data_IF_094226273572
#
_entry.id   IF_094226273572
#
_cell.length_a   1.000
_cell.length_b   1.000
_cell.length_c   1.000
_cell.angle_alpha   90.00
_cell.angle_beta   90.00
_cell.angle_gamma   90.00
#
_symmetry.space_group_name_H-M   'P 1'
#
loop_
_entity.id
_entity.type
_entity.pdbx_description
1 polymer ?
#
# COMPACT_ATOMS: atom_id res chain seq x y z
N UNK A 1 -7.69 -22.92 7.79
CA UNK A 1 -7.21 -21.56 8.07
C UNK A 1 -8.37 -20.20 8.39
N UNK A 2 -8.65 -20.63 9.50
CA UNK A 2 -9.21 -19.44 9.59
C UNK A 2 -9.05 -18.62 11.17
N UNK A 3 -8.15 -20.19 11.81
CA UNK A 3 -8.29 -19.42 13.72
C UNK A 3 -8.17 -18.42 13.97
N UNK A 4 -7.27 -17.94 13.32
CA UNK A 4 -6.18 -16.64 13.79
C UNK A 4 -6.62 -15.37 12.84
N UNK A 5 -7.66 -15.96 12.15
CA UNK A 5 -8.45 -14.67 11.22
C UNK A 5 -8.32 -13.09 11.80
N UNK A 6 -8.98 -12.89 12.85
CA UNK A 6 -9.22 -11.51 13.28
C UNK A 6 -7.58 -11.23 14.10
N UNK A 7 -7.29 -11.57 14.61
CA UNK A 7 -5.71 -11.17 14.68
C UNK A 7 -4.58 -11.36 13.56
N UNK A 8 -4.45 -11.54 12.28
CA UNK A 8 -3.58 -11.72 11.60
C UNK A 8 -4.10 -10.37 10.48
N UNK A 9 -5.46 -10.07 10.37
CA UNK A 9 -5.86 -8.93 9.93
C UNK A 9 -5.93 -7.73 10.84
N UNK A 10 -5.93 -7.59 12.07
CA UNK A 10 -5.72 -6.36 12.86
C UNK A 10 -4.00 -6.33 13.28
N UNK A 11 -3.49 -7.25 12.83
CA UNK A 11 -1.76 -7.00 12.89
C UNK A 11 -1.76 -6.19 11.17
N UNK A 12 -2.09 -6.73 10.08
CA UNK A 12 -2.23 -6.02 8.83
C UNK A 12 -2.57 -5.07 8.71
N UNK A 13 -3.74 -4.49 9.36
CA UNK A 13 -4.45 -3.29 8.70
C UNK A 13 -3.31 -2.50 9.86
N UNK A 14 -2.77 -2.45 11.27
CA UNK A 14 -1.87 -1.63 11.32
C UNK A 14 -0.57 -1.44 10.58
N UNK A 15 -0.19 -2.71 10.55
CA UNK A 15 0.97 -2.44 9.69
C UNK A 15 0.64 -1.12 8.32
N UNK A 16 0.00 -1.94 7.69
CA UNK A 16 -0.60 -1.25 6.15
C UNK A 16 -0.89 -0.02 6.70
N UNK A 17 -2.00 0.52 7.79
CA UNK A 17 -2.27 1.98 8.11
C UNK A 17 -0.69 3.36 8.30
N UNK A 18 0.66 2.15 8.82
CA UNK A 18 1.84 2.79 9.39
C UNK A 18 2.88 3.22 8.18
N UNK A 19 2.64 2.38 7.00
CA UNK A 19 3.14 2.39 5.54
C UNK A 19 2.70 3.20 5.09
N UNK A 20 1.13 3.44 4.85
CA UNK A 20 0.45 4.77 3.73
C UNK A 20 0.42 5.46 4.55
N UNK A 21 0.37 6.08 5.51
CA UNK A 21 0.68 7.14 6.70
C UNK A 21 2.36 7.57 6.26
N UNK A 22 3.37 6.75 6.23
CA UNK A 22 4.52 7.34 6.22
C UNK A 22 4.77 7.57 4.67
N UNK A 23 4.01 6.65 3.55
CA UNK A 23 4.06 7.01 2.06
C UNK A 23 3.30 8.63 2.08
N UNK A 24 2.39 8.44 2.27
CA UNK A 24 1.35 9.74 2.09
C UNK A 24 1.92 10.65 2.46
N UNK A 25 2.38 10.88 3.86
CA UNK A 25 3.09 12.01 3.91
C UNK A 25 4.67 12.40 3.09
N UNK A 26 5.31 11.65 2.39
CA UNK A 26 6.13 11.60 1.78
C UNK A 26 6.08 11.95 0.30
N UNK A 27 4.57 11.99 0.30
CA UNK A 27 3.97 12.38 -1.47
C UNK A 27 3.39 13.69 -1.93
N UNK A 28 3.30 13.82 -3.17
CA UNK A 28 3.38 14.78 -3.58
C UNK A 28 1.48 15.48 -2.93
N UNK A 29 0.79 14.27 -2.84
CA UNK A 29 -0.45 14.59 -2.58
C UNK A 29 -0.48 14.77 -0.96
N UNK A 30 0.20 14.61 -0.24
CA UNK A 30 0.95 14.76 1.10
C UNK A 30 1.47 15.98 1.66
N UNK A 31 1.63 16.77 0.54
CA UNK A 31 2.00 18.12 0.79
C UNK A 31 3.55 18.15 0.18
N UNK A 32 4.51 17.32 -0.20
CA UNK A 32 5.85 17.19 -0.58
C UNK A 32 6.27 17.75 -2.20
N UNK A 33 5.88 18.80 -2.43
CA UNK A 33 5.97 19.42 -3.91
C UNK A 33 7.03 18.81 -4.36
N UNK A 34 8.34 18.48 -4.37
CA UNK A 34 9.39 17.95 -5.28
C UNK A 34 9.39 16.47 -4.96
N UNK A 35 8.55 15.48 -4.33
CA UNK A 35 8.83 14.22 -4.67
C UNK A 35 8.54 13.75 -5.61
N UNK A 36 9.07 12.55 -5.82
CA UNK A 36 9.35 11.60 -6.98
C UNK A 36 7.89 10.40 -6.56
N UNK A 37 7.26 10.60 -5.56
CA UNK A 37 6.00 9.94 -5.24
C UNK A 37 5.21 10.87 -5.13
N UNK A 38 3.82 10.31 -6.36
CA UNK A 38 3.08 11.48 -6.60
C UNK A 38 1.82 10.83 -5.47
N UNK A 39 1.39 10.41 -5.08
CA UNK A 39 0.40 9.63 -4.42
C UNK A 39 0.38 8.18 -4.17
N UNK A 40 0.01 8.18 -2.39
CA UNK A 40 -0.14 6.67 -1.91
C UNK A 40 -1.54 6.44 -1.84
N UNK A 41 -2.41 5.79 -2.52
CA UNK A 41 -3.42 5.65 -2.65
C UNK A 41 -3.95 4.15 -1.66
N UNK A 42 -4.25 4.89 -0.71
CA UNK A 42 -5.10 3.92 0.52
C UNK A 42 -6.59 4.56 1.20
N UNK A 43 -7.53 3.83 1.31
CA UNK A 43 -8.52 3.88 1.73
C UNK A 43 -8.58 5.09 2.62
N UNK A 44 -7.83 5.60 3.73
CA UNK A 44 -7.70 6.36 4.74
C UNK A 44 -7.89 7.53 4.07
N UNK A 45 -6.84 8.21 2.85
CA UNK A 45 -6.73 9.48 1.96
C UNK A 45 -7.32 9.51 0.79
N UNK A 46 -8.03 8.59 0.48
CA UNK A 46 -8.78 8.53 -1.34
C UNK A 46 -9.81 8.47 -1.15
N UNK A 47 -10.32 7.58 -0.55
CA UNK A 47 -11.98 6.91 -0.66
C UNK A 47 -12.20 6.82 0.65
N UNK A 48 -11.96 7.50 1.71
CA UNK A 48 -12.15 7.65 2.96
C UNK A 48 -13.80 7.77 3.47
N UNK A 49 -14.64 8.19 2.64
CA UNK A 49 -16.35 8.68 3.62
C UNK A 49 -16.92 7.11 2.96
N UNK A 50 -16.06 6.72 1.24
CA UNK A 50 -16.96 5.39 1.07
C UNK A 50 -16.52 4.05 1.59
N UNK A 51 -15.19 4.33 2.23
CA UNK A 51 -15.00 3.20 3.17
C UNK A 51 -15.52 2.98 4.57
N UNK A 52 -15.43 4.19 5.38
CA UNK A 52 -16.47 4.60 6.41
C UNK A 52 -17.52 4.10 6.47
N UNK A 53 -18.46 4.06 5.49
CA UNK A 53 -19.92 3.66 5.28
C UNK A 53 -19.81 2.12 5.62
N UNK A 54 -18.72 1.25 5.29
CA UNK A 54 -18.69 -0.33 5.64
C UNK A 54 -17.60 -0.55 6.68
N UNK A 55 -17.08 -0.11 7.36
CA UNK A 55 -16.17 0.19 8.32
C UNK A 55 -16.78 -0.19 10.06
N UNK A 56 -15.93 -1.13 10.37
CA UNK A 56 -16.41 -1.54 11.90
C UNK A 56 -16.26 -0.51 12.86
N UNK A 57 -17.21 -0.09 13.44
CA UNK A 57 -17.18 0.97 14.46
C UNK A 57 -17.65 0.67 15.77
N UNK A 58 -17.77 -0.82 15.56
CA UNK A 58 -18.75 -1.76 17.11
C UNK A 58 -17.46 -1.77 18.04
N UNK A 59 -17.87 -1.57 19.37
CA UNK A 59 -16.99 -1.74 20.55
C UNK A 59 -16.25 -2.83 20.08
N UNK A 60 -15.04 -3.44 20.92
CA UNK A 60 -14.69 -4.74 21.07
C UNK A 60 -15.42 -5.42 21.88
N UNK A 61 -15.46 -6.72 21.38
CA UNK A 61 -16.12 -7.61 22.46
C UNK A 61 -15.14 -8.85 22.98
N UNK A 62 -14.75 -8.53 23.89
CA UNK A 62 -13.33 -9.15 24.44
C UNK A 62 -13.78 -11.30 24.48
N UNK A 63 -15.04 -11.46 24.76
CA UNK A 63 -15.41 -12.52 24.32
C UNK A 63 -15.34 -13.11 22.58
N UNK A 64 -15.03 -12.38 21.84
CA UNK A 64 -14.36 -12.89 20.50
C UNK A 64 -12.57 -12.16 20.23
N UNK A 65 -12.41 -11.29 20.83
CA UNK A 65 -11.27 -10.73 20.54
C UNK A 65 -11.02 -10.46 19.77
N UNK A 66 -11.98 -9.31 19.14
CA UNK A 66 -12.13 -9.04 17.53
C UNK A 66 -11.64 -7.13 17.98
N UNK A 67 -11.07 -7.03 16.99
CA UNK A 67 -10.38 -4.93 17.30
C UNK A 67 -11.76 -4.36 17.34
N UNK A 68 -12.00 -3.58 18.28
CA UNK A 68 -13.04 -1.91 18.71
C UNK A 68 -13.37 -1.62 17.35
N UNK A 69 -12.26 -1.31 16.63
CA UNK A 69 -12.63 -0.56 15.16
C UNK A 69 -11.83 -1.67 13.92
N UNK A 70 -12.46 -1.18 12.70
CA UNK A 70 -12.24 -1.90 11.84
C UNK A 70 -10.67 -1.01 10.98
N UNK A 71 -9.90 -1.88 10.81
CA UNK A 71 -8.74 -0.84 9.92
C UNK A 71 -9.43 -0.53 8.50
N UNK A 72 -8.23 0.06 7.64
CA UNK A 72 -8.55 0.14 6.52
C UNK A 72 -8.09 -0.51 5.55
N UNK A 73 -7.85 -1.90 5.64
CA UNK A 73 -7.26 -2.69 4.85
C UNK A 73 -5.72 -2.94 4.64
N UNK A 74 -5.44 -4.12 4.05
CA UNK A 74 -3.71 -4.51 3.89
C UNK A 74 -3.69 -3.89 2.23
N UNK A 75 -3.76 -3.36 1.45
CA UNK A 75 -3.86 -3.26 -0.06
C UNK A 75 -3.26 -1.68 0.25
N UNK A 76 -2.53 -1.34 -0.53
CA UNK A 76 -2.40 0.45 -1.04
C UNK A 76 -1.84 0.18 -2.30
N UNK A 77 -1.66 1.12 -2.94
CA UNK A 77 -0.86 1.44 -4.08
C UNK A 77 -0.15 2.59 -4.23
N UNK A 78 1.00 2.73 -4.63
CA UNK A 78 2.17 4.07 -4.64
C UNK A 78 2.33 4.46 -6.10
N UNK A 79 2.17 5.59 -6.52
CA UNK A 79 2.20 6.17 -7.80
C UNK A 79 3.45 6.99 -7.72
N UNK A 80 4.20 6.51 -8.94
CA UNK A 80 5.55 8.08 -9.10
C UNK A 80 5.47 9.06 -10.26
N UNK A 81 6.18 9.75 -10.31
CA UNK A 81 6.19 10.66 -11.21
C UNK A 81 6.86 10.44 -12.49
N UNK A 82 7.91 9.11 -12.65
CA UNK A 82 8.33 8.65 -13.72
C UNK A 82 8.76 7.10 -13.49
N UNK A 83 8.36 6.57 -14.52
CA UNK A 83 8.98 5.06 -14.75
C UNK A 83 10.18 4.22 -13.98
N UNK A 84 11.32 5.27 -14.57
CA UNK A 84 12.33 5.41 -13.89
C UNK A 84 12.44 4.94 -12.02
N UNK A 85 11.78 6.14 -11.43
CA UNK A 85 11.76 6.22 -9.74
C UNK A 85 10.61 4.65 -9.24
N UNK A 86 9.28 4.61 -9.92
CA UNK A 86 8.48 3.02 -9.80
C UNK A 86 9.43 2.13 -9.71
N UNK A 87 10.12 1.69 -11.00
CA UNK A 87 11.23 0.47 -11.32
C UNK A 87 12.27 0.38 -9.83
N UNK A 88 12.83 1.81 -9.58
CA UNK A 88 13.89 2.03 -8.61
C UNK A 88 13.21 1.06 -7.39
N UNK A 89 12.35 1.88 -7.10
CA UNK A 89 11.22 2.06 -5.79
C UNK A 89 10.83 0.66 -5.22
N UNK A 90 10.42 -0.39 -6.80
CA UNK A 90 10.44 -1.59 -6.95
C UNK A 90 11.52 -2.28 -7.11
N UNK A 91 12.68 -1.85 -7.31
CA UNK A 91 13.31 -2.96 -6.99
C UNK A 91 13.97 -3.29 -5.76
N UNK A 92 14.23 -1.85 -5.45
CA UNK A 92 15.14 -1.49 -4.05
C UNK A 92 13.99 -2.11 -2.73
N UNK A 93 12.25 -2.50 -3.41
CA UNK A 93 12.12 -2.71 -1.85
C UNK A 93 12.25 -4.14 -1.33
N UNK A 94 12.65 -4.44 -0.10
CA UNK A 94 13.18 -5.31 0.56
C UNK A 94 11.55 -6.28 0.77
N UNK A 95 10.90 -7.03 -0.37
CA UNK A 95 9.59 -7.77 -0.10
C UNK A 95 9.15 -8.97 -1.13
N UNK A 96 8.82 -9.94 -0.98
CA UNK A 96 8.54 -10.94 -1.80
C UNK A 96 7.69 -10.09 -3.55
N UNK A 97 7.99 -10.78 -4.35
CA UNK A 97 7.34 -9.82 -5.52
C UNK A 97 6.30 -11.11 -6.29
N UNK A 98 5.18 -10.56 -6.77
CA UNK A 98 4.33 -11.33 -6.98
C UNK A 98 2.93 -10.24 -7.11
N UNK A 99 2.21 -11.58 -7.77
CA UNK A 99 0.39 -10.52 -8.36
C UNK A 99 -0.42 -10.86 -7.08
N UNK A 100 0.03 -11.63 -5.97
CA UNK A 100 -0.97 -12.10 -5.27
C UNK A 100 -1.09 -11.20 -3.91
N UNK A 101 -2.25 -11.34 -3.31
CA UNK A 101 -2.37 -10.59 -1.95
C UNK A 101 -3.28 -11.39 -1.00
N UNK A 102 -3.49 -10.62 0.31
CA UNK A 102 -3.61 -11.06 1.95
C UNK A 102 -2.47 -12.09 2.64
N UNK A 103 -1.37 -12.11 1.78
CA UNK A 103 -0.33 -13.03 1.99
C UNK A 103 -0.08 -12.98 3.64
N UNK A 104 0.67 -13.54 4.31
CA UNK A 104 1.54 -13.35 5.80
C UNK A 104 2.63 -12.24 5.41
N UNK A 105 3.69 -12.62 3.97
CA UNK A 105 4.45 -11.83 3.68
C UNK A 105 3.87 -10.57 2.99
N UNK A 106 4.53 -9.50 3.18
CA UNK A 106 4.13 -8.60 2.39
C UNK A 106 4.89 -8.50 0.66
N UNK A 107 4.24 -8.43 0.03
CA UNK A 107 3.86 -8.51 -2.17
C UNK A 107 4.09 -7.56 -2.42
N UNK A 108 4.75 -7.01 -2.80
CA UNK A 108 5.08 -5.43 -4.16
C UNK A 108 4.47 -6.44 -6.15
N UNK A 109 3.89 -5.60 -6.43
CA UNK A 109 3.53 -5.88 -8.21
C UNK A 109 3.71 -4.59 -8.97
N UNK A 110 4.15 -4.24 -9.99
CA UNK A 110 3.62 -3.12 -10.87
C UNK A 110 2.35 -3.91 -11.14
N UNK A 111 1.69 -3.78 -10.96
CA UNK A 111 -0.04 -3.84 -11.22
C UNK A 111 -0.05 -3.36 -13.20
N UNK A 112 -0.27 -2.27 -12.72
CA UNK A 112 -0.76 -1.99 -14.44
C UNK A 112 0.60 -3.10 -15.63
N UNK A 113 1.44 -2.73 -15.16
CA UNK A 113 2.32 -2.87 -16.46
C UNK A 113 2.36 -5.19 -16.75
N UNK A 114 1.75 -5.41 -15.56
CA UNK A 114 1.66 -6.87 -15.33
C UNK A 114 0.20 -7.56 -15.38
N UNK A 115 -0.66 -6.57 -15.57
CA UNK A 115 -2.06 -6.58 -15.49
C UNK A 115 -2.52 -6.78 -17.32
N UNK A 116 -2.17 -5.43 -17.16
CA UNK A 116 -3.04 -4.90 -18.90
C UNK A 116 -1.60 -4.34 -19.62
N UNK A 117 -0.45 -5.18 -19.78
CA UNK A 117 0.92 -5.28 -20.92
C UNK A 117 -0.22 -4.17 -22.04
N UNK A 118 -1.22 -5.71 -22.67
CA UNK A 118 -1.18 -5.26 -24.07
C UNK A 118 -2.77 -4.38 -24.35
N UNK A 119 -3.01 -3.84 -23.17
CA UNK A 119 -3.99 -2.65 -23.02
C UNK A 119 -3.33 -1.06 -22.10
N UNK A 120 -2.24 -0.75 -21.89
CA UNK A 120 -1.61 0.56 -21.25
C UNK A 120 -2.53 1.86 -21.81
N UNK A 121 -2.75 1.81 -23.02
CA UNK A 121 -3.29 3.40 -23.60
C UNK A 121 -4.89 3.03 -23.35
N UNK A 122 -5.61 2.00 -22.78
CA UNK A 122 -6.53 2.07 -22.09
C UNK A 122 -6.94 2.21 -20.84
N UNK A 123 -6.11 1.49 -19.73
CA UNK A 123 -5.73 1.73 -18.77
C UNK A 123 -5.48 3.31 -18.26
N UNK A 124 -4.28 3.81 -18.83
CA UNK A 124 -4.34 5.46 -19.01
C UNK A 124 -5.45 6.21 -18.92
N UNK A 125 -6.84 6.15 -19.89
CA UNK A 125 -7.95 6.21 -20.41
C UNK A 125 -8.62 6.61 -19.35
N UNK A 126 -8.47 5.40 -18.31
CA UNK A 126 -9.43 5.04 -16.80
C UNK A 126 -8.80 5.63 -16.01
N UNK A 127 -7.36 6.64 -16.30
CA UNK A 127 -6.68 6.72 -14.80
C UNK A 127 -5.89 5.91 -14.35
N UNK A 128 -5.59 5.06 -15.22
CA UNK A 128 -4.52 3.73 -14.36
C UNK A 128 -3.28 3.71 -14.77
N UNK A 129 -2.26 4.83 -14.12
CA UNK A 129 -0.76 4.99 -14.25
C UNK A 129 0.04 3.47 -14.67
N UNK A 130 0.55 3.21 -15.12
CA UNK A 130 2.23 2.27 -15.45
C UNK A 130 2.93 2.57 -14.94
N UNK A 131 2.98 3.58 -13.82
CA UNK A 131 3.94 3.59 -13.08
C UNK A 131 3.94 3.59 -11.87
N UNK A 132 2.54 2.67 -11.34
CA UNK A 132 1.94 2.46 -10.25
C UNK A 132 2.65 1.07 -9.60
N UNK A 133 2.80 1.25 -8.64
CA UNK A 133 3.35 -0.22 -7.63
C UNK A 133 2.25 -0.25 -6.61
N UNK A 134 1.44 -1.57 -6.69
CA UNK A 134 0.51 -2.31 -5.63
C UNK A 134 1.27 -3.14 -4.41
N UNK A 135 0.89 -2.55 -3.70
CA UNK A 135 1.86 -3.36 -2.20
C UNK A 135 0.22 -3.90 -1.77
N UNK A 136 0.70 -5.71 -0.90
CA UNK A 136 -0.03 -6.13 -0.17
C UNK A 136 0.88 -6.48 0.89
N UNK A 137 0.60 -5.86 2.49
CA UNK A 137 1.35 -5.42 3.31
C UNK A 137 0.76 -6.94 4.29
N UNK A 138 2.21 -7.66 4.65
CA UNK A 138 1.91 -8.73 5.89
C UNK A 138 2.34 -8.87 7.24
N UNK A 139 2.72 -9.74 7.73
CA UNK A 139 2.85 -9.82 9.66
C UNK A 139 4.29 -9.17 9.86
N UNK A 140 4.91 -8.78 8.92
CA UNK A 140 6.11 -8.27 9.23
C UNK A 140 6.07 -7.40 10.36
N UNK A 141 7.31 -6.98 11.12
CA UNK A 141 7.77 -6.15 11.89
C UNK A 141 7.22 -4.54 11.57
N UNK A 142 6.65 -3.79 11.86
CA UNK A 142 6.04 -2.52 11.55
C UNK A 142 7.39 -1.72 11.17
N UNK A 143 8.46 -1.57 12.44
CA UNK A 143 9.64 -0.45 12.19
C UNK A 143 10.23 -1.32 11.12
N UNK A 144 10.46 -2.49 10.70
CA UNK A 144 11.54 -3.06 9.48
C UNK A 144 10.51 -2.74 8.29
N UNK A 145 9.16 -2.94 8.05
CA UNK A 145 8.63 -2.44 7.18
C UNK A 145 8.93 -1.26 6.78
N UNK A 146 8.79 -0.01 7.66
CA UNK A 146 9.03 1.81 7.60
C UNK A 146 10.59 1.86 6.58
N UNK A 147 11.32 0.62 7.72
CA UNK A 147 12.63 1.15 6.92
C UNK A 147 12.76 0.54 5.94
N UNK A 148 12.45 -0.52 5.27
CA UNK A 148 12.17 -1.22 4.05
C UNK A 148 11.48 0.12 2.78
N UNK A 149 10.37 0.14 3.31
CA UNK A 149 10.28 1.49 2.45
C UNK A 149 10.39 2.91 2.11
N UNK A 150 11.06 3.49 3.69
CA UNK A 150 11.97 4.51 3.15
C UNK A 150 13.16 4.12 2.49
N UNK A 151 14.18 3.46 2.75
CA UNK A 151 15.29 2.64 1.54
C UNK A 151 14.56 2.92 0.48
N UNK A 152 13.82 1.83 -0.19
CA UNK A 152 13.05 1.60 -1.38
C UNK A 152 12.31 3.67 -1.89
N UNK A 153 12.05 3.96 -1.27
CA UNK A 153 11.80 5.87 -1.22
C UNK A 153 12.85 6.60 -2.09
N UNK A 154 14.37 6.26 -1.11
CA UNK A 154 15.67 6.87 -1.69
C UNK A 154 16.26 6.57 -2.60
N UNK A 155 15.81 5.11 -3.07
CA UNK A 155 16.39 4.70 -4.37
C UNK A 155 15.85 5.46 -5.34
N UNK A 156 14.52 5.22 -5.00
CA UNK A 156 13.58 6.33 -6.47
C UNK A 156 14.06 7.81 -6.44
N UNK A 157 14.38 8.06 -5.20
CA UNK A 157 14.65 9.94 -5.44
C UNK A 157 15.66 9.85 -6.41
N UNK A 158 16.53 8.60 -6.00
CA UNK A 158 18.01 8.99 -6.78
C UNK A 158 17.61 8.72 -8.41
N UNK A 159 16.98 8.52 -8.68
CA UNK A 159 16.25 8.11 -10.41
C UNK A 159 15.68 9.76 -10.60
N UNK A 160 15.17 10.40 -9.78
CA UNK A 160 14.51 11.79 -10.26
C UNK A 160 15.28 12.70 -11.15
#
# INVERSE_FOLDING_TARGET
>A
NSRDFVARIARIDKNAEAVADYMYAQSRAGGQADSVLMCAYYPKYVTREHYETCRRHEPYDDRVGSARQGGFGGLLSVEFVTQAAARAFYDALECAKGPSLGTNCTLACPYTLLAHYAELDWAAEMDVSDKLVRVSIGLEDTDALLRAFSAALAAAAAQA
#
